data_IF_651856473586
#
_entry.id   IF_651856473586
#
_cell.length_a   1.000
_cell.length_b   1.000
_cell.length_c   1.000
_cell.angle_alpha   90.00
_cell.angle_beta   90.00
_cell.angle_gamma   90.00
#
_symmetry.space_group_name_H-M   'P 1'
#
loop_
_entity.id
_entity.type
_entity.pdbx_description
1 polymer ?
#
# COMPACT_ATOMS: atom_id res chain seq x y z
N UNK A 1 30.90 -8.59 13.33
CA UNK A 1 29.91 -8.66 13.23
C UNK A 1 29.32 -6.89 13.38
N UNK A 2 29.15 -6.57 11.76
CA UNK A 2 29.04 -5.09 11.10
C UNK A 2 27.55 -4.69 12.13
N UNK A 3 28.05 -3.59 12.76
CA UNK A 3 26.55 -2.61 13.69
C UNK A 3 25.63 -2.21 12.58
N UNK A 4 24.47 -2.77 12.37
CA UNK A 4 23.53 -2.08 11.65
C UNK A 4 23.03 -0.97 12.10
N UNK A 5 23.81 -0.03 11.83
CA UNK A 5 23.58 1.49 11.95
C UNK A 5 21.97 1.73 12.19
N UNK A 6 21.45 2.10 12.99
CA UNK A 6 20.46 2.30 12.94
C UNK A 6 19.71 3.28 11.90
N UNK A 7 19.16 3.09 10.93
CA UNK A 7 18.21 4.02 9.91
C UNK A 7 17.06 4.69 10.50
N UNK A 8 17.28 5.81 10.96
CA UNK A 8 16.41 6.84 11.24
C UNK A 8 15.23 6.60 9.83
N UNK A 9 14.17 6.55 10.31
CA UNK A 9 13.53 7.56 9.08
C UNK A 9 13.03 8.62 8.80
N UNK A 10 12.65 8.91 8.24
CA UNK A 10 12.33 10.42 7.15
C UNK A 10 10.81 10.61 6.83
N UNK A 11 10.08 11.79 7.51
CA UNK A 11 9.11 12.32 7.18
C UNK A 11 8.96 11.90 5.63
N UNK A 12 7.46 11.22 5.68
CA UNK A 12 6.94 10.49 4.44
C UNK A 12 7.28 9.48 4.43
N UNK A 13 8.21 8.71 4.71
CA UNK A 13 8.76 7.33 4.70
C UNK A 13 7.32 6.10 5.03
N UNK A 14 7.54 5.18 4.12
CA UNK A 14 6.37 4.07 4.72
C UNK A 14 7.29 3.09 5.73
N UNK A 15 6.68 2.76 6.64
CA UNK A 15 6.96 1.44 7.87
C UNK A 15 6.31 0.22 7.13
N UNK A 16 6.13 -0.40 7.40
CA UNK A 16 5.04 -2.00 8.37
C UNK A 16 5.62 -1.81 9.37
N UNK A 17 4.32 -2.22 10.51
CA UNK A 17 4.16 -2.63 11.83
C UNK A 17 4.28 -3.80 12.08
N UNK A 18 5.32 -4.27 12.88
CA UNK A 18 5.61 -6.00 12.96
C UNK A 18 4.73 -6.63 13.64
N UNK A 19 4.07 -5.47 14.82
CA UNK A 19 3.44 -6.71 16.06
C UNK A 19 2.15 -5.61 16.86
N UNK A 20 1.53 -6.22 17.34
CA UNK A 20 0.06 -5.94 18.35
C UNK A 20 -1.00 -5.39 17.22
N UNK A 21 -1.96 -4.57 17.44
CA UNK A 21 -3.00 -4.48 16.68
C UNK A 21 -2.99 -4.19 15.25
N UNK A 22 -1.54 -3.37 14.57
CA UNK A 22 -1.45 -2.77 13.48
C UNK A 22 -0.54 -3.33 12.55
N UNK A 23 -0.06 -4.84 13.74
CA UNK A 23 0.91 -5.99 12.99
C UNK A 23 0.42 -6.14 11.53
N UNK A 24 1.51 -6.18 10.59
CA UNK A 24 1.65 -6.00 9.27
C UNK A 24 1.00 -4.97 8.21
N UNK A 25 0.46 -4.02 9.25
CA UNK A 25 -0.21 -2.76 8.27
C UNK A 25 0.80 -2.43 7.32
N UNK A 26 0.71 -1.28 6.83
CA UNK A 26 1.39 -0.27 6.17
C UNK A 26 1.40 0.83 7.23
N UNK A 27 1.93 1.71 7.53
CA UNK A 27 2.40 3.09 7.88
C UNK A 27 3.46 4.17 7.44
N UNK A 28 2.99 5.68 7.39
CA UNK A 28 3.81 6.59 6.56
C UNK A 28 4.03 7.11 7.87
N UNK A 29 5.66 7.57 7.89
CA UNK A 29 6.26 8.15 8.91
C UNK A 29 5.70 9.98 8.87
N UNK A 30 5.52 10.24 9.75
CA UNK A 30 5.09 11.99 10.41
C UNK A 30 6.32 12.60 10.81
N UNK A 31 6.76 11.80 11.91
CA UNK A 31 8.27 12.62 12.50
C UNK A 31 9.09 11.50 13.14
N UNK A 32 10.12 11.48 13.83
CA UNK A 32 11.13 10.36 14.58
C UNK A 32 11.14 11.67 15.31
N UNK A 33 11.36 10.48 16.57
CA UNK A 33 12.32 10.94 17.65
C UNK A 33 13.98 11.06 16.71
N UNK A 34 14.56 12.31 17.89
CA UNK A 34 16.14 12.74 17.50
C UNK A 34 16.69 11.42 17.95
N UNK A 35 16.23 10.66 19.14
CA UNK A 35 17.35 9.64 19.49
C UNK A 35 16.99 8.22 18.91
N UNK A 36 16.13 7.85 18.06
CA UNK A 36 15.92 7.18 16.86
C UNK A 36 15.22 5.59 17.60
N UNK A 37 14.49 6.53 19.30
CA UNK A 37 13.99 5.83 19.82
C UNK A 37 11.71 4.68 19.42
N UNK A 38 11.11 6.27 19.28
CA UNK A 38 10.20 6.08 18.83
C UNK A 38 9.68 7.03 17.12
N UNK A 39 8.68 7.05 16.61
CA UNK A 39 8.04 7.28 15.42
C UNK A 39 6.62 7.93 15.62
N UNK A 40 6.12 8.59 15.33
CA UNK A 40 5.07 9.17 15.37
C UNK A 40 5.01 8.49 13.15
N UNK A 41 3.44 7.48 13.59
CA UNK A 41 3.17 7.36 11.92
C UNK A 41 1.78 7.53 12.33
N UNK A 42 1.29 7.65 10.87
CA UNK A 42 -0.09 7.66 10.67
C UNK A 42 -0.40 6.12 9.88
N UNK A 43 -1.51 5.69 10.29
CA UNK A 43 -1.83 4.58 9.73
C UNK A 43 -3.69 4.72 9.55
N UNK A 44 -4.67 3.67 8.80
CA UNK A 44 -5.27 2.98 8.67
C UNK A 44 -6.27 3.00 10.08
N UNK A 45 -7.10 3.36 10.48
CA UNK A 45 -7.62 2.95 11.98
C UNK A 45 -8.22 1.16 11.71
N UNK A 46 -8.53 0.80 12.95
CA UNK A 46 -8.87 -0.67 13.12
C UNK A 46 -9.79 -0.62 14.37
N UNK A 47 -10.58 0.03 14.45
CA UNK A 47 -11.27 0.72 15.68
C UNK A 47 -12.49 0.36 15.37
N UNK A 48 -13.46 -0.05 16.67
CA UNK A 48 -15.22 -0.61 16.49
C UNK A 48 -15.64 0.49 17.67
N UNK A 49 -16.36 1.72 16.85
CA UNK A 49 -17.13 2.43 17.44
C UNK A 49 -17.91 2.49 18.52
N UNK A 50 -18.77 1.09 18.34
CA UNK A 50 -19.30 1.26 19.37
C UNK A 50 -19.16 1.08 20.72
N UNK A 51 -17.88 -0.02 20.61
CA UNK A 51 -16.77 -0.11 21.84
C UNK A 51 -15.83 1.16 22.60
N UNK A 52 -16.08 1.77 21.48
CA UNK A 52 -15.49 3.36 22.15
C UNK A 52 -16.09 4.38 22.60
N UNK A 53 -17.69 4.00 21.85
CA UNK A 53 -18.42 4.92 22.23
C UNK A 53 -19.12 4.54 24.50
N UNK A 54 -18.79 3.17 24.17
CA UNK A 54 -19.08 2.16 25.61
C UNK A 54 -18.00 2.83 26.71
N UNK A 55 -17.00 2.67 26.07
CA UNK A 55 -15.61 2.94 27.08
C UNK A 55 -15.05 4.41 26.82
N UNK A 56 -15.66 5.59 27.63
CA UNK A 56 -15.05 7.28 27.90
C UNK A 56 -13.52 7.26 28.55
N UNK A 57 -12.75 6.07 28.66
CA UNK A 57 -12.04 6.47 29.83
C UNK A 57 -10.54 5.52 29.64
N UNK A 58 -10.44 4.57 28.68
CA UNK A 58 -9.31 3.86 29.00
C UNK A 58 -8.50 3.37 27.64
N UNK A 59 -7.19 4.09 27.07
CA UNK A 59 -6.64 4.06 26.22
C UNK A 59 -6.00 2.49 26.14
N UNK A 60 -5.73 1.62 27.59
CA UNK A 60 -5.42 1.03 27.30
C UNK A 60 -5.93 -0.92 26.96
N UNK A 61 -7.19 -0.33 26.58
CA UNK A 61 -8.58 -1.60 26.39
C UNK A 61 -7.79 -1.85 24.79
N UNK A 62 -6.99 -1.42 23.83
CA UNK A 62 -7.20 -2.01 22.48
C UNK A 62 -5.80 -2.46 22.41
N UNK A 63 -4.96 -2.81 23.37
CA UNK A 63 -3.49 -3.58 23.43
C UNK A 63 -3.56 -5.07 23.86
N UNK A 64 -4.32 -5.08 24.79
CA UNK A 64 -3.92 -6.61 25.73
C UNK A 64 -5.15 -7.37 25.59
N UNK A 65 -6.24 -6.99 25.53
CA UNK A 65 -7.54 -7.92 25.82
C UNK A 65 -8.21 -8.73 24.28
N UNK A 66 -7.79 -8.10 23.12
CA UNK A 66 -8.38 -8.39 21.61
C UNK A 66 -7.71 -9.22 21.27
N UNK A 67 -6.86 -9.75 21.76
CA UNK A 67 -5.55 -11.32 20.80
C UNK A 67 -6.99 -12.50 20.65
N UNK A 68 -8.25 -12.81 20.76
CA UNK A 68 -9.15 -13.46 21.05
C UNK A 68 -10.23 -13.14 20.26
N UNK A 69 -10.48 -11.99 19.88
CA UNK A 69 -11.21 -11.40 19.17
C UNK A 69 -10.65 -10.93 17.72
N UNK A 70 -10.93 -11.19 16.29
CA UNK A 70 -10.33 -11.41 15.29
C UNK A 70 -10.06 -9.76 15.13
N UNK A 71 -8.86 -9.50 14.03
CA UNK A 71 -8.52 -7.81 14.26
C UNK A 71 -9.82 -7.25 13.86
N UNK A 72 -9.93 -5.54 14.34
CA UNK A 72 -10.91 -5.48 13.66
C UNK A 72 -10.40 -4.83 11.48
N UNK A 73 -11.94 -4.89 11.02
CA UNK A 73 -11.83 -4.00 10.03
C UNK A 73 -10.80 -2.69 9.73
N UNK A 74 -10.31 -2.70 8.66
CA UNK A 74 -9.87 -1.37 8.22
C UNK A 74 -10.52 -0.30 7.71
N UNK A 75 -10.70 1.03 8.85
CA UNK A 75 -12.01 1.81 8.61
C UNK A 75 -11.47 3.21 9.08
N UNK A 76 -11.37 4.30 7.50
CA UNK A 76 -10.89 5.69 8.32
C UNK A 76 -12.07 5.94 9.02
N UNK A 77 -11.51 6.99 9.87
CA UNK A 77 -12.03 7.85 10.98
C UNK A 77 -12.99 8.27 10.22
N UNK A 78 -14.24 8.81 10.97
CA UNK A 78 -15.51 9.57 10.18
C UNK A 78 -15.88 10.47 11.26
N UNK A 79 -15.80 11.68 11.69
CA UNK A 79 -15.96 12.81 12.68
C UNK A 79 -17.89 12.63 12.46
N UNK A 80 -18.42 13.04 11.48
CA UNK A 80 -19.69 13.15 11.42
C UNK A 80 -20.58 11.91 11.72
N UNK A 81 -20.05 10.50 11.80
CA UNK A 81 -20.38 9.33 12.26
C UNK A 81 -20.51 8.96 14.10
N UNK A 82 -19.23 9.90 14.44
CA UNK A 82 -18.91 9.45 15.30
C UNK A 82 -20.06 10.76 16.29
N UNK A 83 -19.89 11.78 15.88
CA UNK A 83 -20.81 13.02 16.29
C UNK A 83 -22.32 12.69 16.57
N UNK A 84 -22.93 11.65 14.99
CA UNK A 84 -24.07 11.47 14.89
C UNK A 84 -24.36 9.88 16.00
N UNK A 85 -23.60 9.52 16.42
CA UNK A 85 -23.57 8.57 17.08
C UNK A 85 -23.28 8.61 18.91
N UNK A 86 -23.42 9.92 19.06
CA UNK A 86 -23.38 10.50 20.67
C UNK A 86 -21.99 10.52 20.70
N UNK A 87 -20.90 9.97 20.38
CA UNK A 87 -19.78 10.18 20.23
C UNK A 87 -18.89 11.73 20.83
N UNK A 88 -18.31 11.93 21.59
CA UNK A 88 -17.77 13.65 21.93
C UNK A 88 -16.10 13.92 21.18
N UNK A 89 -16.37 14.18 19.89
CA UNK A 89 -14.61 14.65 19.29
C UNK A 89 -14.00 16.20 19.89
N UNK A 90 -13.03 16.42 20.37
CA UNK A 90 -12.07 16.81 20.66
C UNK A 90 -11.42 17.10 19.55
N UNK A 91 -10.95 19.14 19.43
CA UNK A 91 -9.82 19.18 19.06
C UNK A 91 -8.58 18.55 19.20
N UNK A 92 -7.70 17.71 18.22
CA UNK A 92 -6.28 17.72 18.77
C UNK A 92 -5.61 18.24 19.59
N UNK A 93 -4.38 18.43 19.89
CA UNK A 93 -2.90 18.61 20.22
C UNK A 93 -2.35 19.20 19.13
N UNK A 94 -2.70 18.58 17.89
CA UNK A 94 -1.87 18.65 16.91
C UNK A 94 -2.76 19.51 15.94
N UNK A 95 -2.30 21.18 14.98
CA UNK A 95 -3.10 21.78 14.32
C UNK A 95 -3.34 20.54 12.61
N UNK A 96 -4.81 20.06 12.72
CA UNK A 96 -5.22 19.20 11.47
C UNK A 96 -5.31 18.11 12.53
N UNK A 97 -5.90 17.61 14.02
CA UNK A 97 -6.09 16.85 14.20
C UNK A 97 -7.41 16.50 15.34
N UNK A 98 -7.93 15.52 14.91
CA UNK A 98 -9.06 15.26 16.46
C UNK A 98 -8.93 14.34 17.20
N UNK A 99 -9.56 14.36 18.23
CA UNK A 99 -9.42 13.40 19.79
C UNK A 99 -10.75 12.96 19.73
N UNK A 100 -10.44 11.04 19.72
CA UNK A 100 -11.74 10.43 20.31
C UNK A 100 -11.48 9.36 21.13
N UNK A 101 -11.78 8.94 22.52
CA UNK A 101 -11.51 7.93 23.04
C UNK A 101 -10.71 8.00 23.64
N UNK A 102 -9.65 9.31 23.72
CA UNK A 102 -7.94 9.21 23.90
C UNK A 102 -7.11 8.75 22.37
N UNK A 103 -7.66 8.49 21.47
CA UNK A 103 -7.03 8.63 20.46
C UNK A 103 -6.98 9.81 19.87
N UNK A 104 -6.13 9.91 18.56
CA UNK A 104 -5.89 11.46 18.27
C UNK A 104 -5.74 10.59 16.25
N UNK A 105 -6.61 10.96 15.29
CA UNK A 105 -6.79 11.18 14.50
C UNK A 105 -6.89 12.36 13.18
N UNK A 106 -6.58 12.17 11.99
CA UNK A 106 -6.29 13.48 11.37
C UNK A 106 -7.17 13.48 10.43
N UNK A 107 -7.61 14.42 10.24
CA UNK A 107 -9.14 14.94 9.41
C UNK A 107 -9.62 14.61 8.57
N UNK A 108 -8.61 13.62 7.78
CA UNK A 108 -8.34 12.85 6.29
C UNK A 108 -9.19 11.63 7.19
N UNK A 109 -9.09 11.16 8.64
CA UNK A 109 -9.68 9.71 8.91
C UNK A 109 -8.79 8.90 9.09
N UNK A 110 -7.19 9.25 9.04
CA UNK A 110 -6.21 8.52 9.63
C UNK A 110 -6.08 8.53 11.42
N UNK A 111 -5.42 7.39 11.65
CA UNK A 111 -5.01 7.26 12.89
C UNK A 111 -3.29 7.97 13.38
N UNK A 112 -2.76 8.62 14.33
CA UNK A 112 -1.68 9.06 14.65
C UNK A 112 -1.17 7.31 16.07
N UNK A 113 -0.07 7.69 15.85
CA UNK A 113 0.30 6.84 16.45
C UNK A 113 1.91 6.86 17.17
N UNK A 114 2.28 6.50 18.56
CA UNK A 114 3.69 6.37 18.86
C UNK A 114 3.91 5.13 18.51
N UNK A 115 4.72 4.75 17.87
CA UNK A 115 5.67 3.63 17.57
C UNK A 115 7.07 3.15 17.74
N UNK A 116 7.61 2.40 18.59
CA UNK A 116 8.68 2.15 18.70
C UNK A 116 9.32 1.87 17.39
N UNK A 117 10.84 1.89 17.26
CA UNK A 117 11.59 2.04 15.92
C UNK A 117 11.55 0.59 15.83
N UNK A 118 11.93 -0.35 16.66
CA UNK A 118 12.39 -1.86 16.72
C UNK A 118 11.23 -2.20 16.15
N UNK A 119 9.95 -1.81 16.51
CA UNK A 119 8.75 -2.47 15.99
C UNK A 119 8.42 -2.53 14.24
N UNK A 120 8.95 -1.14 14.13
CA UNK A 120 8.15 -1.01 12.70
C UNK A 120 9.51 -1.62 11.39
N UNK A 121 9.16 -1.69 10.51
CA UNK A 121 10.08 -2.49 9.57
C UNK A 121 10.66 -0.98 8.38
N UNK A 122 11.71 -0.59 8.28
CA UNK A 122 11.92 0.43 7.17
C UNK A 122 12.81 -0.19 6.36
N UNK A 123 12.85 0.67 4.93
CA UNK A 123 13.36 0.43 3.67
C UNK A 123 12.71 -0.55 2.66
N UNK A 124 13.47 -0.74 2.36
CA UNK A 124 12.97 -2.04 0.73
C UNK A 124 12.18 -3.08 1.23
N UNK A 125 12.29 -3.76 2.29
CA UNK A 125 11.37 -5.16 2.83
C UNK A 125 9.73 -4.49 3.36
N UNK A 126 9.81 -2.89 3.10
CA UNK A 126 8.30 -2.57 3.38
C UNK A 126 7.28 -3.48 2.09
N UNK A 127 7.92 -3.44 0.88
CA UNK A 127 7.09 -3.23 0.12
C UNK A 127 5.27 -3.31 0.23
N UNK A 128 5.53 -2.26 0.01
CA UNK A 128 3.70 -1.43 -0.12
C UNK A 128 3.12 -2.32 -1.17
N UNK A 129 1.57 -2.60 -1.01
CA UNK A 129 1.27 -3.42 -2.15
C UNK A 129 0.49 -1.90 -3.12
N UNK A 130 -0.24 -2.21 -4.32
CA UNK A 130 -0.93 -1.22 -4.76
C UNK A 130 -2.46 -0.43 -3.86
N UNK A 131 -2.96 -1.54 -3.42
CA UNK A 131 -4.15 -1.07 -2.65
C UNK A 131 -4.21 -0.43 -1.20
N UNK A 132 -3.10 -1.17 -1.06
CA UNK A 132 -2.31 0.14 0.26
C UNK A 132 -2.01 1.19 -0.06
N UNK A 133 -0.96 1.20 -0.95
CA UNK A 133 -0.60 3.09 -1.95
C UNK A 133 -1.97 3.99 -2.18
N UNK A 134 -2.83 3.18 -2.56
CA UNK A 134 -4.35 3.51 -3.02
C UNK A 134 -4.55 3.88 -1.61
N UNK A 135 -5.02 3.72 -0.50
CA UNK A 135 -5.56 4.41 0.26
C UNK A 135 -5.12 5.07 0.89
N UNK A 136 -3.76 5.09 0.76
CA UNK A 136 -2.83 5.77 1.59
C UNK A 136 -2.75 7.48 0.59
N UNK A 137 -2.62 7.58 -0.52
CA UNK A 137 -3.53 8.61 -1.80
C UNK A 137 -4.17 9.35 -1.83
N UNK A 138 -5.26 8.52 -1.55
CA UNK A 138 -6.79 9.31 -1.74
C UNK A 138 -7.55 9.96 -0.62
N UNK A 139 -6.64 10.09 0.25
CA UNK A 139 -7.74 11.10 1.66
C UNK A 139 -6.47 12.08 2.11
N UNK A 140 -5.23 12.13 1.54
CA UNK A 140 -4.27 12.87 2.29
C UNK A 140 -4.78 14.14 1.62
N UNK A 141 -4.30 15.60 2.32
CA UNK A 141 -4.72 16.97 2.41
C UNK A 141 -3.57 16.79 0.45
N UNK A 142 -3.75 18.15 -0.14
CA UNK A 142 -3.11 18.16 -1.42
C UNK A 142 -1.34 18.33 -1.27
N UNK A 143 -1.51 19.38 -0.13
CA UNK A 143 -0.22 19.75 0.27
C UNK A 143 1.01 18.45 0.89
N UNK A 144 -0.20 17.84 1.73
CA UNK A 144 0.59 16.37 2.04
C UNK A 144 0.77 15.08 0.68
N UNK A 145 -0.06 15.34 -0.11
CA UNK A 145 -0.04 14.91 -1.29
C UNK A 145 1.01 15.04 -2.57
N UNK A 146 1.43 16.49 -2.06
CA UNK A 146 2.81 17.12 -3.26
C UNK A 146 4.07 15.90 -2.84
N UNK A 147 4.71 16.56 -1.19
CA UNK A 147 5.40 16.27 -0.77
C UNK A 147 5.70 14.38 -0.59
N UNK A 148 4.21 13.73 -0.79
CA UNK A 148 4.61 12.28 -1.00
C UNK A 148 4.70 12.23 -2.10
N UNK A 149 4.39 12.61 -3.02
CA UNK A 149 4.43 12.34 -4.36
C UNK A 149 5.93 12.71 -5.27
N UNK A 150 6.71 13.79 -4.39
CA UNK A 150 7.82 13.94 -4.75
C UNK A 150 8.83 12.43 -3.93
N UNK A 151 8.08 12.04 -2.76
CA UNK A 151 8.88 11.14 -1.84
C UNK A 151 8.37 9.83 -2.88
N UNK A 152 7.60 9.94 -3.62
CA UNK A 152 7.07 8.32 -4.09
C UNK A 152 7.60 8.71 -5.79
N UNK A 153 7.94 9.66 -6.15
CA UNK A 153 8.53 9.40 -7.82
C UNK A 153 9.22 8.04 -8.10
N UNK A 154 10.41 7.33 -7.29
CA UNK A 154 11.02 6.09 -7.55
C UNK A 154 9.79 5.12 -7.36
N UNK A 155 8.68 5.26 -6.48
CA UNK A 155 7.61 4.48 -6.43
C UNK A 155 6.48 4.38 -7.38
N UNK A 156 6.33 5.41 -7.68
CA UNK A 156 5.68 5.89 -9.29
C UNK A 156 6.11 5.37 -9.86
N UNK A 157 7.20 5.49 -10.06
CA UNK A 157 8.15 4.57 -11.39
C UNK A 157 7.98 2.87 -11.30
N UNK A 158 8.25 2.73 -9.97
CA UNK A 158 7.90 1.40 -9.72
C UNK A 158 6.65 0.44 -10.30
N UNK A 159 5.56 1.18 -10.03
CA UNK A 159 4.19 1.32 -10.18
C UNK A 159 4.35 1.38 -11.52
N UNK A 160 4.69 2.41 -12.34
CA UNK A 160 4.58 2.13 -13.76
C UNK A 160 5.16 1.22 -14.27
N UNK A 161 6.27 0.62 -13.94
CA UNK A 161 6.83 -0.56 -14.39
C UNK A 161 6.16 -1.71 -14.25
N UNK A 162 5.40 -1.81 -12.88
CA UNK A 162 4.40 -2.76 -12.45
C UNK A 162 3.26 -2.57 -13.52
N UNK A 163 2.64 -1.79 -14.00
CA UNK A 163 1.78 -1.40 -15.02
C UNK A 163 2.52 -1.73 -16.46
N UNK A 164 3.69 -1.78 -16.82
CA UNK A 164 4.07 -2.42 -17.90
C UNK A 164 4.97 -4.05 -17.53
N UNK A 165 4.28 -5.00 -16.84
CA UNK A 165 4.45 -6.42 -16.56
C UNK A 165 4.69 -7.38 -17.66
N UNK A 166 5.17 -6.55 -19.12
CA UNK A 166 5.36 -7.19 -19.55
C UNK A 166 7.03 -6.49 -20.23
N UNK A 167 8.30 -7.13 -20.50
CA UNK A 167 9.40 -6.97 -21.09
C UNK A 167 9.59 -7.65 -22.74
N UNK A 168 10.73 -6.57 -22.74
CA UNK A 168 11.02 -7.47 -24.29
C UNK A 168 11.60 -8.28 -24.46
N UNK A 169 10.78 -9.67 -25.17
CA UNK A 169 11.23 -10.93 -25.07
C UNK A 169 10.41 -11.61 -24.63
N UNK A 170 9.62 -11.32 -23.39
CA UNK A 170 8.92 -11.86 -22.83
C UNK A 170 7.63 -13.20 -23.49
N UNK A 171 7.56 -14.50 -22.77
CA UNK A 171 6.68 -14.77 -23.69
C UNK A 171 5.40 -14.66 -22.96
N UNK A 172 4.04 -14.62 -23.89
CA UNK A 172 2.88 -14.46 -23.14
C UNK A 172 2.07 -15.43 -23.90
N UNK A 173 0.75 -15.66 -23.30
CA UNK A 173 -0.27 -16.47 -23.99
C UNK A 173 -1.47 -15.51 -24.38
N UNK A 174 -1.77 -15.64 -25.42
CA UNK A 174 -3.14 -14.96 -25.67
C UNK A 174 -4.35 -14.96 -24.97
N UNK A 175 -5.18 -14.65 -23.61
CA UNK A 175 -6.37 -15.34 -23.12
C UNK A 175 -7.42 -14.73 -23.56
N UNK A 176 -8.05 -14.35 -24.02
CA UNK A 176 -9.43 -13.84 -24.41
C UNK A 176 -8.83 -12.91 -26.20
N UNK A 177 -10.10 -13.25 -26.68
CA UNK A 177 -10.01 -12.27 -28.20
C UNK A 177 -9.98 -13.73 -29.04
N UNK A 178 -10.23 -13.14 -30.77
CA UNK A 178 -10.16 -14.29 -31.78
C UNK A 178 -8.64 -14.99 -31.76
N UNK A 179 -7.41 -14.41 -30.77
CA UNK A 179 -5.87 -14.94 -30.74
C UNK A 179 -6.02 -15.90 -30.04
N UNK A 180 -6.97 -16.32 -29.00
CA UNK A 180 -6.77 -17.01 -27.72
C UNK A 180 -6.21 -17.99 -27.87
N UNK A 181 -5.63 -18.46 -27.15
CA UNK A 181 -4.77 -19.62 -26.64
C UNK A 181 -3.30 -19.91 -27.72
N UNK A 182 -3.28 -18.39 -28.53
CA UNK A 182 -1.89 -18.25 -29.05
C UNK A 182 -0.92 -17.79 -28.14
N UNK A 183 0.26 -18.60 -27.97
CA UNK A 183 1.55 -18.30 -27.89
C UNK A 183 2.55 -17.27 -28.44
N UNK A 184 2.97 -16.43 -27.79
CA UNK A 184 4.45 -15.53 -28.81
C UNK A 184 5.07 -14.92 -27.62
N UNK A 185 6.09 -13.97 -28.06
CA UNK A 185 7.30 -13.15 -27.41
C UNK A 185 6.78 -11.55 -28.17
N UNK A 186 6.81 -10.97 -26.62
CA UNK A 186 6.94 -9.45 -27.23
C UNK A 186 8.11 -9.06 -27.42
N UNK A 187 7.66 -8.27 -28.53
CA UNK A 187 8.67 -7.71 -29.99
C UNK A 187 8.63 -6.11 -29.80
N UNK A 188 7.60 -5.34 -28.99
CA UNK A 188 8.06 -3.55 -28.66
C UNK A 188 6.73 -3.76 -27.56
N UNK A 189 7.16 -2.69 -26.82
CA UNK A 189 6.87 -2.10 -25.62
C UNK A 189 6.13 -0.71 -25.89
N UNK A 190 4.79 -0.75 -25.26
CA UNK A 190 3.89 0.85 -25.16
C UNK A 190 5.33 1.99 -25.20
N UNK A 191 5.79 2.90 -26.07
CA UNK A 191 6.55 4.16 -25.83
C UNK A 191 6.05 5.44 -25.58
N UNK A 192 4.69 5.81 -25.11
CA UNK A 192 4.19 6.96 -25.08
C UNK A 192 2.98 7.08 -23.84
N UNK A 193 3.63 8.33 -22.89
CA UNK A 193 2.56 8.53 -21.85
C UNK A 193 1.71 9.48 -22.50
N UNK A 194 0.72 8.89 -22.77
CA UNK A 194 -0.13 9.86 -23.37
C UNK A 194 -1.48 8.52 -23.33
N UNK A 195 -2.72 8.82 -22.78
CA UNK A 195 -3.91 8.32 -22.82
C UNK A 195 -3.88 7.00 -21.77
N UNK A 196 -4.16 6.81 -20.41
CA UNK A 196 -4.18 5.72 -20.08
C UNK A 196 -5.32 4.58 -20.23
N UNK A 197 -5.58 4.78 -21.47
CA UNK A 197 -6.75 3.62 -21.77
C UNK A 197 -6.59 3.30 -22.86
N UNK A 198 -5.46 2.94 -23.92
CA UNK A 198 -5.16 1.61 -24.72
C UNK A 198 -3.70 1.51 -24.02
N UNK A 199 -3.00 0.81 -23.00
CA UNK A 199 -1.77 0.52 -23.46
C UNK A 199 -1.83 -1.03 -24.01
N UNK A 200 -1.00 -1.20 -25.59
CA UNK A 200 -0.93 -1.76 -26.62
C UNK A 200 0.26 -2.55 -26.23
N UNK A 201 0.46 -3.60 -26.19
CA UNK A 201 2.19 -4.20 -26.83
C UNK A 201 1.92 -4.73 -28.06
N UNK A 202 3.24 -4.64 -28.74
CA UNK A 202 3.50 -5.92 -29.90
C UNK A 202 3.45 -7.60 -29.55
N UNK A 203 3.21 -8.35 -29.98
CA UNK A 203 4.13 -9.69 -29.73
C UNK A 203 3.59 -10.34 -30.90
N UNK A 204 5.18 -10.98 -31.51
CA UNK A 204 5.32 -11.68 -32.52
C UNK A 204 4.80 -13.23 -31.58
N UNK A 205 3.68 -14.07 -33.02
CA UNK A 205 3.13 -15.19 -32.36
C UNK A 205 4.00 -16.48 -33.34
N UNK A 206 4.28 -17.22 -32.34
CA UNK A 206 4.81 -18.50 -32.50
C UNK A 206 4.16 -19.41 -33.86
N UNK A 207 2.87 -19.49 -34.06
CA UNK A 207 2.09 -20.01 -34.78
C UNK A 207 1.36 -19.40 -35.64
N UNK A 208 1.49 -19.34 -36.73
CA UNK A 208 0.50 -19.04 -38.16
C UNK A 208 0.61 -17.97 -38.97
N UNK A 209 2.48 -17.65 -39.31
CA UNK A 209 2.61 -16.70 -40.09
C UNK A 209 2.28 -15.22 -40.27
N UNK A 210 1.40 -14.99 -38.53
CA UNK A 210 0.58 -13.58 -38.36
C UNK A 210 1.69 -12.46 -38.27
N UNK A 211 3.04 -12.60 -38.18
CA UNK A 211 3.91 -11.42 -38.05
C UNK A 211 3.43 -10.94 -36.44
N UNK A 212 3.81 -9.48 -36.75
CA UNK A 212 3.82 -8.78 -35.24
C UNK A 212 2.33 -8.33 -34.45
N UNK A 213 1.89 -9.04 -33.58
CA UNK A 213 0.34 -8.34 -33.50
C UNK A 213 0.02 -7.68 -32.76
N UNK A 214 -0.40 -6.28 -32.56
CA UNK A 214 -0.49 -5.56 -31.71
C UNK A 214 -1.78 -5.74 -30.07
N UNK A 215 -1.73 -6.42 -29.17
CA UNK A 215 -2.51 -6.50 -28.02
C UNK A 215 -2.87 -5.42 -26.87
N UNK A 216 -3.75 -5.38 -26.65
CA UNK A 216 -4.14 -4.69 -25.42
C UNK A 216 -3.96 -5.70 -24.27
N UNK A 217 -3.13 -4.78 -23.12
CA UNK A 217 -2.76 -5.34 -21.89
C UNK A 217 -3.27 -5.52 -20.77
N UNK A 218 -4.14 -4.73 -20.72
CA UNK A 218 -5.14 -5.28 -19.90
C UNK A 218 -6.40 -6.63 -19.96
N UNK A 219 -6.58 -6.76 -21.09
CA UNK A 219 -7.90 -7.87 -20.92
C UNK A 219 -7.23 -8.86 -22.16
N UNK A 220 -6.22 -9.08 -22.53
CA UNK A 220 -5.95 -10.46 -23.53
C UNK A 220 -4.90 -11.27 -23.44
N UNK A 221 -3.44 -10.43 -22.67
CA UNK A 221 -2.12 -11.45 -22.33
C UNK A 221 -1.73 -11.40 -20.89
N UNK A 222 -1.33 -12.58 -21.15
CA UNK A 222 -0.86 -13.08 -19.85
C UNK A 222 0.62 -13.77 -19.95
N UNK A 223 1.80 -13.17 -19.13
CA UNK A 223 3.06 -13.65 -19.11
C UNK A 223 3.27 -15.11 -18.70
N UNK A 224 3.83 -16.17 -19.58
CA UNK A 224 3.89 -17.06 -19.08
C UNK A 224 5.57 -17.31 -18.29
N UNK A 225 5.66 -17.74 -17.14
CA UNK A 225 6.60 -17.91 -16.10
C UNK A 225 7.41 -19.10 -17.14
N UNK A 226 8.45 -18.57 -17.19
CA UNK A 226 9.47 -20.08 -17.88
C UNK A 226 9.16 -21.23 -17.12
N UNK A 227 9.25 -22.41 -17.54
CA UNK A 227 9.20 -23.49 -17.42
C UNK A 227 9.63 -23.96 -15.97
N UNK A 228 11.20 -23.91 -15.97
CA UNK A 228 12.24 -23.44 -15.46
C UNK A 228 11.80 -23.06 -13.75
N UNK A 229 10.87 -21.96 -13.79
CA UNK A 229 11.00 -21.20 -12.62
C UNK A 229 9.51 -22.69 -11.81
N UNK A 230 9.04 -22.55 -12.48
CA UNK A 230 7.57 -23.63 -12.33
C UNK A 230 7.70 -24.92 -11.31
N UNK A 231 9.16 -26.17 -11.39
CA UNK A 231 9.27 -26.75 -10.41
C UNK A 231 10.31 -26.60 -9.36
N UNK A 232 10.41 -25.35 -8.92
CA UNK A 232 11.03 -24.96 -7.48
C UNK A 232 9.93 -24.47 -6.22
N UNK A 233 8.89 -24.22 -6.92
CA UNK A 233 7.28 -24.09 -6.34
C UNK A 233 6.55 -25.75 -5.73
N UNK A 234 7.15 -26.92 -6.54
CA UNK A 234 6.28 -27.70 -6.02
C UNK A 234 7.39 -28.71 -4.58
N UNK A 235 8.02 -28.34 -3.97
CA UNK A 235 9.21 -29.03 -3.35
C UNK A 235 9.78 -28.21 -2.13
N UNK A 236 8.72 -27.66 -1.72
CA UNK A 236 8.72 -26.88 0.06
C UNK A 236 7.78 -27.45 0.94
#
# INVERSE_FOLDING_TARGET
>A
RASKSAIVPQRGDFARVKRGLYGGDLAQVLSADPQGLFASVRLIPRIDLQLLLNKSSSTEALGSRRAKAGKPEKRFFDRDRVDASGGQVEQGLIPGTVKFAGLTFEEAGYIIRRVALRHLLLGPAVSPTLSELRDFCQKMSETDREETLAAQKPLLQMLKQQRSAFRLGDRVLVIQGELQGLRGKVSRLPQSQEEERDTQIQVTLDEGGFGDVKLKTFEKAKVLKPFTELMREEVV
#
